data_IF_912877726456
#
_entry.id   IF_912877726456
#
_cell.length_a   1.000
_cell.length_b   1.000
_cell.length_c   1.000
_cell.angle_alpha   90.00
_cell.angle_beta   90.00
_cell.angle_gamma   90.00
#
_symmetry.space_group_name_H-M   'P 1'
#
loop_
_entity.id
_entity.type
_entity.pdbx_description
1 polymer ?
#
# COMPACT_ATOMS: atom_id res chain seq x y z
N UNK A 1 -16.09 26.80 9.92
CA UNK A 1 -15.35 26.01 9.79
C UNK A 1 -15.30 24.51 11.26
N UNK A 2 -15.95 23.91 11.33
CA UNK A 2 -15.76 22.91 12.16
C UNK A 2 -14.16 22.34 11.99
N UNK A 3 -13.57 22.43 12.75
CA UNK A 3 -12.11 21.81 13.04
C UNK A 3 -12.75 21.03 14.20
N UNK A 4 -12.86 19.75 13.25
CA UNK A 4 -13.18 18.08 13.79
C UNK A 4 -11.52 18.52 13.70
N UNK A 5 -11.33 18.44 15.85
CA UNK A 5 -10.16 17.64 16.61
C UNK A 5 -10.29 15.92 16.05
N UNK A 6 -9.73 15.76 15.81
CA UNK A 6 -9.50 14.21 15.32
C UNK A 6 -9.70 13.34 16.73
N UNK A 7 -10.99 12.84 17.01
CA UNK A 7 -11.55 12.56 18.43
C UNK A 7 -10.85 10.91 18.17
N UNK A 8 -10.19 10.89 19.31
CA UNK A 8 -9.90 8.96 19.49
C UNK A 8 -10.12 7.97 18.65
N UNK A 9 -11.79 8.77 18.74
CA UNK A 9 -13.12 7.09 18.44
C UNK A 9 -12.88 7.35 16.91
N UNK A 10 -12.60 8.43 16.12
CA UNK A 10 -12.68 9.07 14.62
C UNK A 10 -10.87 8.00 13.99
N UNK A 11 -10.27 8.36 14.95
CA UNK A 11 -8.87 7.49 14.43
C UNK A 11 -8.65 6.29 14.77
N UNK A 12 -9.51 5.36 15.67
CA UNK A 12 -9.56 3.86 15.90
C UNK A 12 -10.87 3.40 14.63
N UNK A 13 -11.63 4.18 14.07
CA UNK A 13 -12.64 4.11 13.20
C UNK A 13 -11.89 4.32 11.51
N UNK A 14 -10.62 5.23 11.61
CA UNK A 14 -10.34 5.65 10.20
C UNK A 14 -8.67 4.04 10.27
N UNK A 15 -8.23 3.45 11.47
CA UNK A 15 -7.28 2.58 11.41
C UNK A 15 -8.00 1.46 10.79
N UNK A 16 -9.54 0.89 11.20
CA UNK A 16 -10.21 -0.18 10.87
C UNK A 16 -10.36 0.04 9.26
N UNK A 17 -10.73 1.04 8.94
CA UNK A 17 -10.77 1.18 7.33
C UNK A 17 -9.36 1.02 6.44
N UNK A 18 -8.46 1.62 7.33
CA UNK A 18 -7.18 1.14 6.34
C UNK A 18 -7.00 0.01 6.81
N UNK A 19 -7.00 -1.18 7.81
CA UNK A 19 -6.34 -2.29 7.46
C UNK A 19 -7.74 -2.88 6.63
N UNK A 20 -8.39 -2.58 6.80
CA UNK A 20 -9.70 -3.71 5.87
C UNK A 20 -9.14 -3.13 4.14
N UNK A 21 -9.03 -2.23 4.15
CA UNK A 21 -8.37 -1.56 2.49
C UNK A 21 -6.99 -1.97 2.26
N UNK A 22 -5.85 -2.45 2.87
CA UNK A 22 -4.36 -3.31 3.05
C UNK A 22 -4.89 -4.24 2.90
N UNK A 23 -5.90 -5.51 3.63
CA UNK A 23 -6.40 -6.57 3.44
C UNK A 23 -6.86 -6.96 2.05
N UNK A 24 -7.75 -5.86 1.71
CA UNK A 24 -8.91 -6.45 0.32
C UNK A 24 -7.85 -6.27 -0.98
N UNK A 25 -6.86 -5.78 -1.42
CA UNK A 25 -5.68 -5.32 -1.91
C UNK A 25 -4.48 -5.40 -2.00
N UNK A 26 -3.39 -6.11 -2.97
CA UNK A 26 -2.36 -5.96 -2.77
C UNK A 26 -2.05 -4.38 -2.78
N UNK A 27 -1.26 -3.91 -2.15
CA UNK A 27 -0.69 -2.43 -1.81
C UNK A 27 1.05 -2.61 -1.91
N UNK A 28 1.59 -1.68 -2.50
CA UNK A 28 2.94 -1.24 -2.26
C UNK A 28 3.30 -0.29 -1.24
N UNK A 29 2.70 0.16 -0.41
CA UNK A 29 2.40 0.97 0.55
C UNK A 29 1.33 1.95 0.78
N UNK A 30 1.48 2.30 2.18
CA UNK A 30 0.23 3.01 2.85
C UNK A 30 0.96 4.30 3.19
N UNK A 31 0.36 5.77 2.78
CA UNK A 31 0.70 6.96 3.24
C UNK A 31 -0.31 7.82 3.96
N UNK A 32 0.18 7.91 5.24
CA UNK A 32 -1.19 8.57 6.40
C UNK A 32 -0.49 10.13 6.09
N UNK A 33 -1.27 10.52 5.58
CA UNK A 33 -1.27 12.55 5.27
C UNK A 33 -2.05 12.84 6.79
N UNK A 34 -1.15 13.82 7.30
CA UNK A 34 -1.82 13.98 8.78
C UNK A 34 -1.44 15.95 8.69
N UNK A 35 -1.71 16.46 7.11
CA UNK A 35 -1.82 17.83 7.45
C UNK A 35 -3.04 18.66 7.76
N UNK A 36 -4.11 17.84 7.81
CA UNK A 36 -4.98 18.15 8.74
C UNK A 36 -5.18 18.33 10.03
N UNK A 37 -4.36 17.87 10.88
CA UNK A 37 -4.20 17.46 12.07
C UNK A 37 -3.32 18.51 12.82
N UNK A 38 -3.70 19.40 13.23
CA UNK A 38 -3.22 20.39 14.29
C UNK A 38 -2.02 19.98 15.51
N UNK A 39 -3.19 19.39 16.35
CA UNK A 39 -2.43 19.19 17.18
C UNK A 39 -2.45 17.54 17.51
N UNK A 40 -1.57 16.75 17.87
CA UNK A 40 -1.56 15.36 18.22
C UNK A 40 -1.46 14.96 19.57
N UNK A 41 -2.14 14.97 20.99
CA UNK A 41 -2.05 13.92 22.16
C UNK A 41 -1.72 12.46 21.94
N UNK A 42 -1.39 12.28 23.17
CA UNK A 42 -0.39 11.14 22.92
C UNK A 42 -1.41 10.03 22.95
N UNK A 43 -2.46 10.07 22.85
CA UNK A 43 -3.69 8.90 22.69
C UNK A 43 -3.65 8.79 20.86
N UNK A 44 -3.62 9.70 20.15
CA UNK A 44 -4.15 10.34 18.99
C UNK A 44 -2.67 9.16 17.97
N UNK A 45 -1.35 10.06 18.99
CA UNK A 45 -0.23 9.43 18.49
C UNK A 45 0.08 7.74 18.32
N UNK A 46 -0.42 7.29 19.48
CA UNK A 46 0.00 5.58 20.13
C UNK A 46 -1.07 5.20 19.04
N UNK A 47 -2.19 5.10 18.51
CA UNK A 47 -2.78 4.78 17.75
C UNK A 47 -2.34 5.28 16.14
N UNK A 48 -1.59 6.10 15.72
CA UNK A 48 -1.44 6.07 14.48
C UNK A 48 0.24 5.25 14.40
N UNK A 49 0.97 4.97 15.73
CA UNK A 49 2.06 4.03 15.89
C UNK A 49 1.37 3.08 16.29
N UNK A 50 0.21 2.22 16.61
CA UNK A 50 -0.02 1.15 16.44
C UNK A 50 -0.83 0.65 14.80
N UNK A 51 -0.92 1.88 14.18
CA UNK A 51 -2.21 1.38 12.45
C UNK A 51 -0.56 1.24 11.49
N UNK A 52 0.88 1.75 12.15
CA UNK A 52 1.73 1.16 11.02
C UNK A 52 2.12 0.60 11.37
N UNK A 53 2.26 -0.26 12.83
CA UNK A 53 3.24 -1.25 13.11
C UNK A 53 1.85 -2.79 12.65
N UNK A 54 0.24 -2.30 13.00
CA UNK A 54 -0.06 -3.21 12.29
C UNK A 54 -0.24 -3.71 10.72
N UNK A 55 -0.13 -2.68 9.98
CA UNK A 55 0.43 -2.14 8.41
C UNK A 55 1.56 -3.05 8.23
N UNK A 56 2.49 -2.76 8.51
CA UNK A 56 3.65 -3.37 8.66
C UNK A 56 3.52 -4.75 9.23
N UNK A 57 3.25 -5.60 9.69
CA UNK A 57 2.65 -7.12 10.23
C UNK A 57 2.10 -7.52 8.66
N UNK A 58 1.32 -6.37 8.35
CA UNK A 58 0.85 -7.38 6.96
C UNK A 58 1.68 -7.33 5.60
N UNK A 59 2.80 -6.84 6.16
CA UNK A 59 3.39 -6.83 4.95
C UNK A 59 4.29 -5.97 4.18
N UNK A 60 2.87 -4.54 4.28
CA UNK A 60 3.03 -3.12 3.84
C UNK A 60 3.67 -2.31 4.77
N UNK A 61 4.34 -1.35 3.81
CA UNK A 61 5.23 -0.12 4.30
C UNK A 61 4.63 1.00 4.37
N UNK A 62 4.28 1.57 5.37
CA UNK A 62 3.65 2.54 5.76
C UNK A 62 4.49 3.95 6.07
N UNK A 63 4.89 5.41 5.54
CA UNK A 63 4.91 6.46 5.92
C UNK A 63 3.90 7.68 5.92
N UNK A 64 4.37 8.44 7.33
CA UNK A 64 3.55 9.39 7.52
C UNK A 64 4.16 11.17 6.77
N UNK A 65 3.49 11.44 6.33
CA UNK A 65 3.71 12.69 5.93
C UNK A 65 2.61 13.93 6.59
N UNK A 66 3.08 15.01 6.32
CA UNK A 66 2.20 16.30 6.07
C UNK A 66 2.14 16.63 7.83
N UNK A 67 3.22 16.82 9.15
CA UNK A 67 3.51 17.13 9.99
C UNK A 67 3.63 18.54 10.10
N UNK A 68 2.83 19.47 10.80
CA UNK A 68 3.18 20.41 11.04
C UNK A 68 4.02 21.03 12.26
N UNK A 69 4.35 22.07 12.17
CA UNK A 69 5.44 22.43 13.55
C UNK A 69 4.81 22.09 14.72
N UNK A 70 3.45 22.28 14.64
CA UNK A 70 2.44 22.55 16.30
C UNK A 70 2.40 20.49 16.11
N UNK A 71 2.42 19.85 15.43
CA UNK A 71 2.16 18.75 15.44
C UNK A 71 3.77 17.61 16.22
N UNK A 72 4.69 18.50 15.60
CA UNK A 72 6.00 18.29 16.03
C UNK A 72 6.45 18.63 17.60
N UNK A 73 6.19 19.53 17.44
CA UNK A 73 6.43 20.23 18.72
C UNK A 73 5.79 19.44 20.11
N UNK A 74 4.62 19.15 19.48
CA UNK A 74 3.44 18.45 20.39
C UNK A 74 4.21 16.79 21.13
N UNK A 75 4.78 16.12 19.98
CA UNK A 75 5.43 15.24 19.68
C UNK A 75 6.72 14.87 20.67
N UNK A 76 7.60 15.85 20.49
CA UNK A 76 8.31 16.28 21.11
C UNK A 76 8.75 16.92 22.61
N UNK A 77 7.44 17.23 22.92
CA UNK A 77 7.13 17.64 24.65
C UNK A 77 6.47 16.60 25.02
N UNK A 78 5.81 15.88 24.35
CA UNK A 78 5.40 14.70 25.01
C UNK A 78 6.27 13.31 25.05
N UNK A 79 7.36 13.25 24.76
CA UNK A 79 8.22 12.44 24.33
C UNK A 79 7.80 11.29 24.08
N UNK A 80 6.84 11.47 22.80
CA UNK A 80 6.42 10.28 22.25
C UNK A 80 7.75 9.83 21.35
N UNK A 81 7.49 8.68 21.20
CA UNK A 81 8.16 7.58 20.31
C UNK A 81 8.11 7.86 19.18
N UNK A 82 9.53 7.74 18.02
CA UNK A 82 8.60 7.97 16.72
C UNK A 82 9.50 6.86 15.49
N UNK A 83 10.68 6.44 16.62
CA UNK A 83 11.56 5.07 15.76
C UNK A 83 11.29 4.27 14.97
N UNK A 84 10.00 3.83 15.00
CA UNK A 84 9.30 2.71 14.14
C UNK A 84 8.44 3.38 13.20
N UNK A 85 8.09 4.95 13.00
CA UNK A 85 7.71 5.02 11.68
C UNK A 85 8.78 5.91 10.91
N UNK A 86 8.23 5.37 10.10
CA UNK A 86 9.13 6.35 8.55
C UNK A 86 7.99 7.72 8.34
N UNK A 87 8.68 9.05 8.50
CA UNK A 87 7.83 10.15 7.52
C UNK A 87 8.60 11.06 6.80
N UNK A 88 8.00 11.57 6.12
CA UNK A 88 8.36 12.74 5.37
C UNK A 88 7.44 13.91 5.11
N UNK A 89 8.15 14.78 4.87
CA UNK A 89 7.47 16.31 5.01
C UNK A 89 6.63 16.52 4.22
N UNK A 90 6.69 16.03 2.74
CA UNK A 90 5.74 15.80 1.53
C UNK A 90 5.70 14.52 0.92
N UNK A 91 4.18 14.63 0.42
CA UNK A 91 3.48 13.79 -0.29
C UNK A 91 4.44 12.92 -1.41
N UNK A 92 5.10 14.04 -2.14
CA UNK A 92 6.05 13.22 -3.20
C UNK A 92 6.85 12.72 -2.36
N UNK A 93 7.67 13.06 -1.25
CA UNK A 93 8.99 12.05 -0.40
C UNK A 93 8.49 10.89 -0.08
N UNK A 94 7.12 10.90 0.50
CA UNK A 94 6.82 9.75 0.90
C UNK A 94 6.48 8.83 -0.34
N UNK A 95 5.94 9.25 -1.41
CA UNK A 95 5.88 7.81 -2.60
C UNK A 95 6.83 7.32 -2.85
N UNK A 96 7.77 8.58 -3.16
CA UNK A 96 9.09 7.68 -3.39
C UNK A 96 9.81 7.18 -2.52
N UNK A 97 9.91 6.98 -1.33
CA UNK A 97 10.14 6.26 -0.31
C UNK A 97 9.67 4.88 -0.32
N UNK A 98 8.34 4.90 -0.36
CA UNK A 98 7.37 3.52 -0.97
C UNK A 98 7.89 2.82 -2.48
N UNK A 99 8.30 3.82 -2.97
CA UNK A 99 8.64 3.14 -4.74
C UNK A 99 10.19 2.30 -5.01
N UNK A 100 10.85 3.14 -3.71
CA UNK A 100 12.43 2.85 -4.03
C UNK A 100 12.74 0.68 -3.96
N UNK A 101 11.76 0.42 -3.18
CA UNK A 101 11.72 -1.45 -3.16
C UNK A 101 10.72 -1.61 -4.04
N UNK A 102 10.44 -0.75 -4.81
CA UNK A 102 9.76 -1.50 -6.38
C UNK A 102 10.65 -1.71 -7.46
N UNK A 103 10.24 -2.75 -7.69
CA UNK A 103 11.47 -2.56 -9.37
C UNK A 103 10.26 -1.78 -10.60
N UNK A 104 11.41 -1.08 -11.32
CA UNK A 104 10.81 -0.16 -12.07
C UNK A 104 9.81 -1.01 -12.99
N UNK A 105 8.48 -0.12 -13.07
CA UNK A 105 7.34 -1.56 -14.06
C UNK A 105 8.30 -1.25 -15.45
N UNK A 106 9.42 -0.83 -15.67
CA UNK A 106 10.09 -0.72 -17.34
C UNK A 106 11.30 -2.32 -16.55
N UNK A 107 11.28 -2.58 -15.57
CA UNK A 107 11.94 -4.05 -15.42
C UNK A 107 11.42 -5.33 -14.81
N UNK A 108 9.97 -5.17 -15.23
CA UNK A 108 9.21 -6.12 -15.16
C UNK A 108 9.13 -6.81 -16.62
N UNK A 109 9.86 -7.63 -16.28
CA UNK A 109 9.85 -8.39 -17.86
C UNK A 109 8.67 -8.43 -18.43
N UNK A 110 8.15 -7.95 -19.34
CA UNK A 110 6.76 -8.49 -19.94
C UNK A 110 6.32 -10.12 -19.45
N UNK A 111 5.02 -10.40 -18.89
CA UNK A 111 4.68 -11.32 -18.67
C UNK A 111 4.98 -11.93 -20.12
N UNK A 112 5.95 -13.19 -19.76
CA UNK A 112 5.75 -13.99 -20.85
C UNK A 112 4.07 -14.29 -21.64
N UNK A 113 3.95 -13.15 -22.76
CA UNK A 113 2.72 -13.90 -23.32
C UNK A 113 2.67 -15.14 -23.47
N UNK A 114 0.94 -15.67 -22.72
CA UNK A 114 0.83 -16.87 -23.08
C UNK A 114 0.68 -17.08 -24.63
N UNK A 115 1.80 -17.56 -25.19
CA UNK A 115 1.55 -18.17 -26.32
C UNK A 115 0.48 -18.73 -26.47
N UNK A 116 -0.38 -18.22 -27.21
CA UNK A 116 -1.61 -19.48 -27.37
C UNK A 116 -1.14 -20.48 -27.89
N UNK A 117 -1.70 -21.84 -26.89
CA UNK A 117 -0.90 -22.95 -27.23
C UNK A 117 -1.58 -22.83 -28.83
N UNK A 118 -0.37 -23.09 -29.54
CA UNK A 118 -0.84 -23.21 -31.06
C UNK A 118 -1.30 -24.99 -30.79
N UNK A 119 -2.50 -24.56 -31.48
CA UNK A 119 -3.52 -26.14 -31.25
C UNK A 119 -2.53 -26.20 -32.06
N UNK A 120 -2.43 -27.82 -32.04
CA UNK A 120 -1.75 -28.34 -32.64
C UNK A 120 -2.27 -28.98 -33.83
N UNK A 121 -2.59 -28.25 -35.26
CA UNK A 121 -3.29 -28.90 -36.08
C UNK A 121 -3.08 -29.94 -36.32
N UNK A 122 -2.62 -31.13 -35.81
CA UNK A 122 -2.32 -32.06 -36.41
C UNK A 122 -3.48 -33.13 -36.53
N UNK A 123 -3.74 -32.95 -37.26
CA UNK A 123 -4.33 -33.81 -37.24
C UNK A 123 -4.93 -33.91 -37.96
N UNK A 124 -4.93 -34.31 -38.65
CA UNK A 124 -5.81 -35.12 -39.26
C UNK A 124 -5.32 -35.70 -39.76
N UNK A 125 -5.18 -36.43 -40.37
CA UNK A 125 -4.75 -36.78 -40.76
C UNK A 125 -5.97 -37.70 -41.22
N UNK A 126 -6.40 -37.23 -42.06
CA UNK A 126 -7.19 -37.54 -42.73
C UNK A 126 -6.39 -38.93 -43.02
N UNK A 127 -7.34 -39.91 -43.05
CA UNK A 127 -6.92 -40.83 -43.34
C UNK A 127 -7.73 -41.31 -44.22
N UNK A 128 -7.30 -41.46 -45.36
CA UNK A 128 -7.60 -41.75 -46.38
C UNK A 128 -8.12 -42.96 -46.50
N UNK A 129 -8.61 -43.51 -46.33
CA UNK A 129 -8.45 -45.10 -46.89
C UNK A 129 -9.21 -45.05 -47.76
N UNK A 130 -8.76 -44.90 -48.17
CA UNK A 130 -9.42 -45.04 -49.56
C UNK A 130 -9.49 -46.34 -49.71
N UNK A 131 -9.52 -47.28 -50.18
CA UNK A 131 -10.14 -47.53 -50.24
C UNK A 131 -10.49 -48.27 -51.05
N UNK A 132 -10.40 -48.79 -51.80
CA UNK A 132 -10.60 -48.75 -52.86
C UNK A 132 -11.08 -50.10 -53.15
N UNK A 133 -11.58 -50.54 -53.92
CA UNK A 133 -11.60 -51.64 -53.56
C UNK A 133 -11.63 -52.20 -54.51
N UNK A 134 -11.48 -52.58 -55.52
CA UNK A 134 -11.98 -52.92 -56.31
C UNK A 134 -12.23 -53.67 -56.66
#
# INVERSE_FOLDING_TARGET
PIQEELSQTAAVSIQQQILERVHARPLIGVVIDLAGVQIIDSALWTTFINTSRMIKVMGVPSVLTGLNPGAVASIIDLQLDCDEIETAMQLEDALTMLTRGCPDPSELAPAPEATPAEADPTTNTAIDASNDAQ
#
